data_IF_468047071880
#
_entry.id   IF_468047071880
#
_cell.length_a   1.000
_cell.length_b   1.000
_cell.length_c   1.000
_cell.angle_alpha   90.00
_cell.angle_beta   90.00
_cell.angle_gamma   90.00
#
_symmetry.space_group_name_H-M   'P 1'
#
loop_
_entity.id
_entity.type
_entity.pdbx_description
1 polymer ?
#
# COMPACT_ATOMS: atom_id res chain seq x y z
N UNK A 1 6.88 -16.16 -6.22
CA UNK A 1 7.39 -15.71 -5.30
C UNK A 1 6.17 -14.59 -4.61
N UNK A 2 5.76 -14.19 -3.17
CA UNK A 2 4.77 -13.74 -3.01
C UNK A 2 5.30 -12.21 -1.97
N UNK A 3 6.29 -13.01 -1.09
CA UNK A 3 7.04 -11.99 -0.16
C UNK A 3 7.92 -11.14 -0.75
N UNK A 4 8.24 -10.43 -1.58
CA UNK A 4 9.58 -9.50 -1.53
C UNK A 4 10.36 -8.90 -0.32
N UNK A 5 11.52 -9.82 -0.46
CA UNK A 5 12.55 -9.26 0.44
C UNK A 5 13.69 -7.82 -0.49
N UNK A 6 13.84 -6.96 -0.22
CA UNK A 6 14.74 -6.12 -0.67
C UNK A 6 16.36 -6.64 -0.83
N UNK A 7 16.39 -8.09 -0.28
CA UNK A 7 18.23 -8.08 0.02
C UNK A 7 18.31 -9.14 -1.40
N UNK A 8 17.29 -9.49 -2.14
CA UNK A 8 16.55 -10.66 -3.09
C UNK A 8 16.30 -10.02 -4.44
N UNK A 9 16.14 -8.57 -4.79
CA UNK A 9 15.95 -7.51 -5.86
C UNK A 9 16.43 -6.67 -6.35
N UNK A 10 17.11 -6.25 -7.33
CA UNK A 10 17.21 -5.18 -7.85
C UNK A 10 16.64 -3.77 -7.76
N UNK A 11 17.27 -2.82 -7.32
CA UNK A 11 16.85 -1.27 -7.39
C UNK A 11 17.02 -0.65 -7.78
N UNK A 12 16.58 0.18 -8.83
CA UNK A 12 14.93 0.63 -8.95
C UNK A 12 14.45 -0.32 -9.17
N UNK A 13 13.37 -0.78 -8.76
CA UNK A 13 12.56 -2.27 -9.56
C UNK A 13 12.19 -2.32 -10.78
N UNK A 14 12.38 -3.77 -11.70
CA UNK A 14 11.89 -3.85 -12.40
C UNK A 14 10.53 -4.94 -12.67
N UNK A 15 9.75 -4.45 -12.95
CA UNK A 15 8.29 -5.13 -12.98
C UNK A 15 8.32 -6.40 -13.67
N UNK A 16 9.11 -6.42 -14.86
CA UNK A 16 9.31 -7.69 -15.86
C UNK A 16 9.69 -8.63 -15.31
N UNK A 17 10.67 -8.45 -14.24
CA UNK A 17 11.82 -8.96 -13.31
C UNK A 17 11.43 -9.71 -12.69
N UNK A 18 10.35 -8.69 -11.83
CA UNK A 18 9.45 -8.70 -10.29
C UNK A 18 8.49 -10.14 -10.42
N UNK A 19 7.84 -10.20 -11.92
CA UNK A 19 6.48 -10.41 -11.90
C UNK A 19 7.09 -11.75 -13.23
N UNK A 20 7.98 -11.46 -14.19
CA UNK A 20 8.55 -12.56 -15.51
C UNK A 20 7.62 -12.86 -16.02
N UNK A 21 6.81 -11.08 -16.29
CA UNK A 21 5.70 -10.71 -17.65
C UNK A 21 5.78 -8.86 -17.66
N UNK A 22 5.65 -8.89 -18.63
CA UNK A 22 5.45 -7.41 -18.78
C UNK A 22 3.75 -6.74 -19.23
N UNK A 23 3.27 -6.66 -17.81
CA UNK A 23 2.10 -6.69 -18.22
C UNK A 23 1.78 -4.90 -17.01
N UNK A 24 0.61 -4.19 -17.13
CA UNK A 24 0.25 -3.16 -15.85
C UNK A 24 0.19 -3.52 -14.73
N UNK A 25 0.64 -2.94 -13.83
CA UNK A 25 1.24 -3.36 -12.48
C UNK A 25 0.55 -2.19 -12.08
N UNK A 26 -0.28 -2.44 -10.89
CA UNK A 26 -1.33 -1.63 -9.94
C UNK A 26 -0.50 -1.70 -8.83
N UNK A 27 -0.81 -0.73 -7.84
CA UNK A 27 -0.14 -0.21 -7.09
C UNK A 27 -0.88 -0.46 -5.41
N UNK A 28 -0.75 -0.90 -4.44
CA UNK A 28 -1.95 -0.68 -3.68
C UNK A 28 -1.00 -0.48 -2.85
N UNK A 29 -1.41 0.42 -1.62
CA UNK A 29 -0.59 1.33 -0.51
C UNK A 29 -1.69 1.12 0.74
N UNK A 30 -0.78 0.23 1.71
CA UNK A 30 -1.43 -0.15 3.10
C UNK A 30 -2.00 -1.54 2.94
N UNK A 31 -2.05 -2.44 2.12
CA UNK A 31 -2.67 -4.19 1.79
C UNK A 31 -3.32 -4.43 3.36
N UNK A 32 -3.02 -4.18 4.63
CA UNK A 32 -3.74 -4.37 5.64
C UNK A 32 -3.45 -6.41 5.40
N UNK A 33 -5.18 -6.44 5.61
CA UNK A 33 -5.32 -7.94 5.99
C UNK A 33 -5.19 -8.57 4.19
N UNK A 34 -5.26 -7.78 3.19
CA UNK A 34 -5.29 -8.43 1.54
C UNK A 34 -6.67 -8.40 1.15
N UNK A 35 -7.54 -8.26 2.03
CA UNK A 35 -8.94 -8.66 1.54
C UNK A 35 -9.56 -8.07 -0.08
N UNK A 36 -8.94 -6.55 -0.32
CA UNK A 36 -9.32 -6.06 -0.85
C UNK A 36 -8.73 -6.38 -2.76
N UNK A 37 -7.05 -6.31 -1.74
CA UNK A 37 -5.72 -7.00 -2.98
C UNK A 37 -6.15 -8.31 -3.93
N UNK A 38 -6.29 -9.06 -2.53
CA UNK A 38 -6.50 -10.49 -3.10
C UNK A 38 -8.01 -10.81 -3.95
N UNK A 39 -8.98 -10.10 -3.90
CA UNK A 39 -9.99 -10.24 -4.49
C UNK A 39 -9.94 -9.58 -5.76
N UNK A 40 -9.14 -8.56 -5.95
CA UNK A 40 -9.01 -8.33 -7.07
C UNK A 40 -7.67 -8.67 -8.01
N UNK A 41 -7.01 -9.18 -7.29
CA UNK A 41 -5.75 -10.26 -8.04
C UNK A 41 -6.59 -11.52 -8.30
N UNK A 42 -7.46 -12.02 -8.12
CA UNK A 42 -8.06 -13.35 -8.59
C UNK A 42 -9.19 -12.81 -9.47
N UNK A 43 -9.99 -11.65 -9.31
CA UNK A 43 -10.62 -11.54 -10.75
C UNK A 43 -10.17 -10.94 -12.00
N UNK A 44 -8.50 -10.47 -11.95
CA UNK A 44 -7.40 -9.62 -12.77
C UNK A 44 -6.88 -10.34 -13.22
N UNK A 45 -6.40 -11.75 -13.51
CA UNK A 45 -5.59 -12.72 -13.68
C UNK A 45 -4.27 -12.23 -14.30
N UNK A 46 -4.88 -11.34 -15.98
CA UNK A 46 -3.93 -10.38 -16.84
C UNK A 46 -3.42 -9.32 -16.68
N UNK A 47 -3.54 -9.13 -14.84
CA UNK A 47 -3.02 -7.54 -14.49
C UNK A 47 -2.01 -8.17 -13.43
N UNK A 48 -0.83 -7.56 -13.28
CA UNK A 48 -0.58 -7.83 -11.81
C UNK A 48 -0.36 -6.76 -10.70
N UNK A 49 -0.20 -6.86 -9.36
CA UNK A 49 -0.25 -5.97 -7.97
C UNK A 49 1.17 -6.22 -7.58
N UNK A 50 1.70 -4.79 -7.19
CA UNK A 50 2.22 -4.11 -6.51
C UNK A 50 1.69 -3.62 -4.62
N UNK A 51 1.82 -4.28 -3.39
CA UNK A 51 1.79 -3.79 -2.55
C UNK A 51 2.54 -4.01 -1.40
N UNK A 52 1.90 -2.48 -0.69
CA UNK A 52 2.83 -2.30 0.76
C UNK A 52 2.49 -2.13 2.10
N UNK A 53 3.22 -2.99 2.73
CA UNK A 53 2.41 -3.36 4.31
C UNK A 53 3.45 -2.87 5.35
N UNK A 54 3.60 -2.15 5.93
CA UNK A 54 4.80 -1.91 7.27
C UNK A 54 4.57 -2.56 8.50
N UNK A 55 3.20 -2.67 8.62
CA UNK A 55 2.78 -3.65 10.37
C UNK A 55 2.75 -5.35 9.33
N UNK A 56 4.01 -5.88 10.19
CA UNK A 56 4.58 -7.12 9.95
C UNK A 56 3.57 -7.99 9.72
N UNK A 57 2.73 -8.10 11.05
CA UNK A 57 1.49 -9.13 11.56
C UNK A 57 0.64 -9.17 9.85
N UNK A 58 0.35 -7.75 9.77
CA UNK A 58 -0.74 -8.07 8.55
C UNK A 58 -0.15 -7.92 7.31
N UNK A 59 1.33 -7.53 6.61
CA UNK A 59 2.06 -8.08 5.89
C UNK A 59 2.08 -10.07 5.98
N UNK A 60 2.75 -10.50 6.75
CA UNK A 60 2.58 -11.90 6.90
C UNK A 60 1.39 -12.61 6.66
N UNK A 61 0.20 -11.92 7.49
CA UNK A 61 -0.92 -12.56 7.13
C UNK A 61 -1.46 -12.47 5.68
N UNK A 62 -1.32 -11.59 5.07
CA UNK A 62 -1.60 -11.37 3.20
C UNK A 62 -0.99 -11.90 2.58
N UNK A 63 0.65 -12.29 2.70
CA UNK A 63 1.32 -13.19 1.91
C UNK A 63 0.49 -14.75 2.45
N UNK A 64 0.21 -15.39 3.60
CA UNK A 64 -0.30 -16.23 3.60
C UNK A 64 -1.48 -16.84 3.04
N UNK A 65 -2.63 -15.76 2.65
CA UNK A 65 -3.93 -15.71 2.07
C UNK A 65 -3.43 -15.43 0.53
N UNK A 66 -2.49 -15.24 0.15
CA UNK A 66 -2.46 -14.97 -1.20
C UNK A 66 -1.79 -16.46 -1.76
N UNK A 67 -0.73 -17.22 -1.25
CA UNK A 67 -0.32 -18.42 -1.06
C UNK A 67 -1.27 -19.53 -0.69
N UNK A 68 -2.48 -19.33 -0.03
CA UNK A 68 -3.40 -20.26 0.23
C UNK A 68 -4.64 -20.19 -0.97
N UNK A 69 -5.02 -19.11 -1.33
CA UNK A 69 -5.28 -18.71 -2.37
C UNK A 69 -4.83 -19.41 -4.06
N UNK A 70 -3.48 -19.84 -3.74
CA UNK A 70 -2.86 -19.75 -4.77
C UNK A 70 -2.86 -18.44 -6.20
N UNK A 71 -2.48 -17.74 -5.58
CA UNK A 71 -2.78 -16.09 -6.16
C UNK A 71 -1.13 -15.71 -6.42
N UNK A 72 -0.61 -15.87 -7.59
CA UNK A 72 0.69 -15.40 -8.45
C UNK A 72 0.86 -14.52 -8.93
N UNK A 73 0.06 -13.51 -9.05
CA UNK A 73 0.55 -12.21 -9.90
C UNK A 73 -0.04 -10.96 -8.44
N UNK A 74 0.75 -10.93 -7.34
CA UNK A 74 0.84 -10.85 -6.23
C UNK A 74 2.26 -10.34 -5.96
N UNK A 75 2.73 -9.49 -5.67
CA UNK A 75 4.24 -8.79 -4.97
C UNK A 75 3.67 -8.07 -3.37
N UNK A 76 4.09 -8.77 -2.25
CA UNK A 76 3.61 -8.17 -1.41
C UNK A 76 5.30 -7.25 -0.64
N UNK A 77 5.28 -6.20 -0.20
CA UNK A 77 6.41 -5.97 0.43
C UNK A 77 6.34 -5.02 1.47
N UNK A 78 7.29 -5.67 2.50
CA UNK A 78 6.98 -4.34 4.17
C UNK A 78 7.84 -3.69 4.19
N UNK A 79 7.31 -2.13 3.82
CA UNK A 79 7.66 -0.79 3.71
C UNK A 79 7.19 0.24 3.41
N UNK A 80 7.55 1.33 4.22
CA UNK A 80 6.53 2.54 3.89
C UNK A 80 6.71 3.01 2.25
N UNK A 81 5.17 3.85 2.36
CA UNK A 81 4.94 4.17 1.30
C UNK A 81 5.92 4.89 0.67
N UNK A 82 6.11 5.89 1.63
CA UNK A 82 7.53 7.16 1.20
C UNK A 82 8.56 5.88 0.45
N UNK A 83 9.23 5.47 1.08
CA UNK A 83 10.58 4.50 1.16
C UNK A 83 10.12 3.66 -0.53
N UNK A 84 9.24 3.08 -1.04
CA UNK A 84 8.65 2.62 -2.08
C UNK A 84 8.20 3.80 -3.10
N UNK A 85 8.02 4.79 -3.22
CA UNK A 85 7.96 5.80 -4.00
C UNK A 85 8.76 6.68 -4.33
N UNK A 86 9.40 6.98 -3.05
CA UNK A 86 10.76 7.83 -3.40
C UNK A 86 12.33 6.88 -3.49
N UNK A 87 12.57 5.72 -3.60
CA UNK A 87 13.78 5.17 -3.60
C UNK A 87 13.64 3.69 -4.10
N UNK A 88 12.26 2.97 -4.15
CA UNK A 88 12.51 1.93 -4.98
C UNK A 88 11.69 1.79 -6.06
N UNK A 89 10.89 2.68 -6.60
CA UNK A 89 10.35 2.92 -8.27
C UNK A 89 11.12 3.82 -8.80
N UNK A 90 11.15 3.51 -10.37
CA UNK A 90 11.59 4.74 -11.65
C UNK A 90 10.11 5.02 -11.72
N UNK A 91 10.79 6.07 -12.02
CA UNK A 91 10.21 7.42 -12.38
C UNK A 91 9.22 7.17 -13.76
N UNK A 92 7.53 7.15 -13.58
CA UNK A 92 6.81 6.80 -14.34
C UNK A 92 6.58 5.35 -14.31
N UNK A 93 7.16 4.04 -14.11
CA UNK A 93 6.66 3.18 -13.96
C UNK A 93 5.22 2.42 -13.74
N UNK A 94 4.58 3.13 -13.11
CA UNK A 94 2.88 2.45 -12.59
C UNK A 94 2.07 2.80 -13.23
N UNK A 95 1.08 2.24 -13.74
CA UNK A 95 0.05 2.07 -14.61
C UNK A 95 -1.06 2.65 -13.59
N UNK A 96 -1.58 2.73 -12.30
CA UNK A 96 -2.36 2.51 -11.01
C UNK A 96 -1.64 2.72 -9.83
N UNK A 97 -2.47 3.90 -8.75
CA UNK A 97 -2.05 3.83 -7.81
C UNK A 97 -2.54 4.15 -6.66
N UNK A 98 -3.47 3.19 -5.74
CA UNK A 98 -4.39 3.03 -4.80
C UNK A 98 -4.28 2.68 -3.60
N UNK A 99 -4.58 3.34 -2.41
CA UNK A 99 -4.42 3.87 -0.92
C UNK A 99 -5.53 3.30 -0.15
N UNK A 100 -5.67 2.22 0.31
CA UNK A 100 -6.67 1.65 1.17
C UNK A 100 -6.74 2.36 2.64
N UNK A 101 -6.72 3.22 2.88
CA UNK A 101 -6.87 4.21 3.86
C UNK A 101 -8.12 3.26 4.53
N UNK A 102 -8.20 2.59 5.84
CA UNK A 102 -8.74 2.40 6.90
C UNK A 102 -9.85 3.60 7.46
N UNK A 103 -11.21 3.40 7.24
CA UNK A 103 -11.91 4.62 7.74
C UNK A 103 -11.34 5.38 8.56
N UNK A 104 -11.58 6.94 8.45
CA UNK A 104 -11.39 7.46 8.90
C UNK A 104 -12.67 7.48 10.75
N UNK A 105 -11.69 6.91 12.05
CA UNK A 105 -12.68 6.73 13.02
C UNK A 105 -12.98 8.37 13.41
N UNK A 106 -13.72 8.55 14.17
CA UNK A 106 -14.13 10.02 14.30
C UNK A 106 -13.07 10.97 15.09
N UNK A 107 -11.92 11.66 14.54
CA UNK A 107 -11.01 12.76 14.85
C UNK A 107 -12.27 13.96 14.86
N UNK A 108 -12.65 14.13 16.28
CA UNK A 108 -12.97 15.50 17.20
C UNK A 108 -11.69 16.68 16.33
N UNK A 109 -11.97 17.19 15.71
CA UNK A 109 -11.67 18.17 14.74
C UNK A 109 -12.05 19.16 15.59
N UNK A 110 -11.26 19.92 16.99
CA UNK A 110 -10.97 20.72 17.41
C UNK A 110 -9.85 21.61 16.55
N UNK A 111 -10.04 22.38 15.62
CA UNK A 111 -8.95 23.38 15.16
C UNK A 111 -9.07 24.06 16.03
N UNK A 112 -7.83 24.96 16.39
CA UNK A 112 -6.97 25.77 16.99
C UNK A 112 -7.41 27.08 16.17
N UNK A 113 -8.37 27.93 16.43
CA UNK A 113 -9.12 28.98 15.80
C UNK A 113 -8.10 29.81 17.32
N UNK A 114 -7.62 30.95 16.87
CA UNK A 114 -6.91 31.96 17.59
C UNK A 114 -7.71 33.21 17.00
N UNK A 115 -8.68 34.08 17.48
CA UNK A 115 -8.48 35.48 17.78
C UNK A 115 -9.64 36.02 18.14
N UNK A 116 -9.40 37.07 19.40
CA UNK A 116 -9.15 38.00 20.30
C UNK A 116 -10.84 38.44 20.51
N UNK A 117 -10.87 38.98 21.86
CA UNK A 117 -11.65 39.85 22.24
C UNK A 117 -12.97 40.45 22.24
N UNK A 118 -13.86 40.55 23.28
CA UNK A 118 -14.13 41.62 24.06
C UNK A 118 -14.65 41.61 25.79
N UNK A 119 -14.21 41.32 26.73
CA UNK A 119 -14.05 42.56 27.79
C UNK A 119 -15.67 41.62 28.88
N UNK A 120 -15.49 41.89 29.86
CA UNK A 120 -16.42 42.34 31.03
C UNK A 120 -17.94 41.61 31.42
N UNK A 121 -18.47 41.45 32.38
CA UNK A 121 -18.05 42.28 33.92
C UNK A 121 -18.55 41.12 34.71
N UNK A 122 -17.85 41.37 35.72
CA UNK A 122 -18.60 41.11 37.12
C UNK A 122 -20.28 41.29 37.52
N UNK A 123 -20.96 40.17 37.88
CA UNK A 123 -21.17 40.43 39.27
C UNK A 123 -21.92 39.03 39.79
#
# INVERSE_FOLDING_TARGET
>A
MIDLDLNQVGIPFDFAELFGRSVAVDLEIGSGKGKFLLEMAQASPDRDFLAVERAGKYHQLCCDRAARRGIDNVRLLRTSAEDLLFRLLRDASLANVTSSSPTPGPRNATTNAGSSNLRSSRR
#
